data_IF_544179274321
#
_entry.id   IF_544179274321
#
_cell.length_a   1.000
_cell.length_b   1.000
_cell.length_c   1.000
_cell.angle_alpha   90.00
_cell.angle_beta   90.00
_cell.angle_gamma   90.00
#
_symmetry.space_group_name_H-M   'P 1'
#
loop_
_entity.id
_entity.type
_entity.pdbx_description
1 polymer ?
#
# COMPACT_ATOMS: atom_id res chain seq x y z
N UNK A 1 11.71 12.06 1.22
CA UNK A 1 10.80 11.67 0.02
C UNK A 1 11.30 12.03 -1.03
N UNK A 2 11.70 13.62 -1.56
CA UNK A 2 12.66 14.35 -2.44
C UNK A 2 13.34 13.09 -3.19
N UNK A 3 14.40 12.34 -2.83
CA UNK A 3 14.99 11.26 -3.23
C UNK A 3 14.15 9.98 -4.57
N UNK A 4 13.08 9.21 -3.57
CA UNK A 4 12.22 8.32 -4.53
C UNK A 4 11.75 9.07 -5.57
N UNK A 5 10.82 10.53 -5.28
CA UNK A 5 10.27 11.33 -6.37
C UNK A 5 11.77 11.36 -7.67
N UNK A 6 12.37 11.64 -7.35
CA UNK A 6 13.80 11.96 -8.53
C UNK A 6 14.19 10.87 -9.00
N UNK A 7 14.05 9.85 -8.21
CA UNK A 7 14.58 8.26 -8.90
C UNK A 7 13.58 7.78 -9.85
N UNK A 8 12.16 7.73 -9.14
CA UNK A 8 11.37 7.70 -10.16
C UNK A 8 10.83 8.50 -11.58
N UNK A 9 11.30 9.86 -11.41
CA UNK A 9 11.59 10.55 -12.44
C UNK A 9 12.40 10.18 -13.73
N UNK A 10 14.03 10.03 -13.22
CA UNK A 10 14.72 9.73 -13.66
C UNK A 10 14.46 8.64 -14.72
N UNK A 11 13.80 7.38 -13.92
CA UNK A 11 13.17 5.98 -14.27
C UNK A 11 12.30 6.30 -15.56
N UNK A 12 11.56 7.23 -15.16
CA UNK A 12 10.62 7.10 -16.32
C UNK A 12 11.09 8.08 -17.75
N UNK A 13 12.00 9.31 -17.29
CA UNK A 13 12.42 9.69 -18.39
C UNK A 13 13.78 8.95 -19.32
N UNK A 14 14.14 8.12 -18.64
CA UNK A 14 15.12 7.27 -19.19
C UNK A 14 14.79 6.33 -19.80
N UNK A 15 13.83 5.42 -19.76
CA UNK A 15 12.94 4.40 -20.22
C UNK A 15 11.75 4.19 -21.01
N UNK A 16 11.16 5.58 -20.30
CA UNK A 16 9.69 5.93 -20.92
C UNK A 16 8.89 4.92 -19.75
N UNK A 17 8.71 4.08 -18.91
CA UNK A 17 8.14 3.60 -18.32
C UNK A 17 8.63 3.85 -16.43
N UNK A 18 7.95 3.53 -15.91
CA UNK A 18 8.19 3.39 -14.37
C UNK A 18 7.52 1.88 -13.47
N UNK A 19 8.85 1.24 -13.47
CA UNK A 19 8.64 0.05 -13.29
C UNK A 19 8.23 -0.60 -11.64
N UNK A 20 8.85 0.80 -10.69
CA UNK A 20 8.58 1.03 -8.99
C UNK A 20 8.41 2.59 -8.92
N UNK A 21 6.80 2.07 -7.93
CA UNK A 21 6.52 3.12 -7.75
C UNK A 21 6.94 3.44 -5.94
N UNK A 22 7.31 4.31 -5.52
CA UNK A 22 7.33 4.66 -4.34
C UNK A 22 6.71 5.43 -3.42
N UNK A 23 5.75 4.89 -2.46
CA UNK A 23 5.12 6.13 -1.87
C UNK A 23 5.27 6.93 -0.97
N UNK A 24 4.87 8.47 -0.83
CA UNK A 24 5.04 8.97 0.47
C UNK A 24 4.87 8.37 1.49
N UNK A 25 5.74 8.18 2.79
CA UNK A 25 5.44 7.60 3.97
C UNK A 25 4.13 8.50 4.51
N UNK A 26 3.32 9.78 4.15
CA UNK A 26 2.22 9.90 4.96
C UNK A 26 1.29 8.88 4.42
N UNK A 27 1.19 8.50 3.09
CA UNK A 27 0.28 7.00 2.78
C UNK A 27 -0.13 6.56 3.42
N UNK A 28 1.04 5.84 4.10
CA UNK A 28 1.03 4.81 5.27
C UNK A 28 0.37 5.41 6.54
N UNK A 29 0.61 6.03 6.57
CA UNK A 29 0.27 6.73 8.21
C UNK A 29 -1.56 7.22 8.09
N UNK A 30 -2.15 7.43 6.98
CA UNK A 30 -3.09 7.60 6.41
C UNK A 30 -3.95 6.39 6.55
N UNK A 31 -3.05 5.50 5.70
CA UNK A 31 -4.22 4.51 5.53
C UNK A 31 -4.00 3.32 6.75
N UNK A 32 -3.01 3.55 7.65
CA UNK A 32 -3.08 2.77 8.70
C UNK A 32 -4.10 3.87 9.95
N UNK A 33 -4.14 5.17 9.66
CA UNK A 33 -5.05 5.48 10.92
C UNK A 33 -6.46 5.54 10.66
N UNK A 34 -7.00 5.53 8.98
CA UNK A 34 -8.05 5.09 8.81
C UNK A 34 -8.34 3.78 8.83
N UNK A 35 -7.25 2.31 8.91
CA UNK A 35 -8.13 1.06 9.26
C UNK A 35 -7.94 1.14 10.43
N UNK A 36 -7.89 1.58 11.14
CA UNK A 36 -7.87 1.83 12.93
C UNK A 36 -9.08 1.76 13.41
N UNK A 37 -10.17 2.96 12.16
CA UNK A 37 -11.72 3.08 12.39
C UNK A 37 -12.43 2.18 12.26
N UNK A 38 -13.56 1.83 12.94
CA UNK A 38 -15.03 0.96 12.70
C UNK A 38 -14.95 0.62 11.28
N UNK A 39 -14.88 -0.63 10.99
CA UNK A 39 -15.05 -0.80 9.22
C UNK A 39 -16.22 -0.11 8.31
N UNK A 40 -17.63 0.49 9.07
CA UNK A 40 -18.82 1.11 8.85
C UNK A 40 -17.64 3.04 8.69
N UNK A 41 -17.25 3.36 9.00
CA UNK A 41 -16.43 4.38 9.12
C UNK A 41 -14.91 4.54 8.45
N UNK A 42 -14.63 3.64 7.41
CA UNK A 42 -13.53 3.72 7.24
C UNK A 42 -13.56 3.91 6.13
N UNK A 43 -12.18 4.65 5.35
CA UNK A 43 -12.76 5.17 3.67
C UNK A 43 -12.44 4.18 2.85
N UNK A 44 -13.85 4.53 1.94
CA UNK A 44 -13.42 3.64 0.62
C UNK A 44 -12.41 4.33 -0.31
N UNK A 45 -11.09 4.08 -0.47
CA UNK A 45 -10.08 4.41 -0.78
C UNK A 45 -10.27 4.22 -2.53
N UNK A 46 -10.72 5.41 -3.40
CA UNK A 46 -10.51 5.24 -4.54
C UNK A 46 -9.54 5.90 -5.43
N UNK A 47 -9.32 5.72 -6.95
CA UNK A 47 -8.38 6.18 -7.40
C UNK A 47 -8.05 7.24 -7.28
N UNK A 48 -8.25 8.72 -7.17
CA UNK A 48 -8.30 9.40 -6.95
C UNK A 48 -7.13 10.17 -5.61
N UNK A 49 -7.72 9.12 -4.62
CA UNK A 49 -7.37 9.23 -3.24
C UNK A 49 -5.40 9.19 -3.54
N UNK A 50 -5.25 8.21 -4.04
CA UNK A 50 -3.96 8.24 -4.17
C UNK A 50 -2.95 8.93 -5.08
N UNK A 51 -3.74 9.85 -5.72
CA UNK A 51 -2.61 11.09 -6.28
C UNK A 51 -1.89 11.93 -5.54
N UNK A 52 -2.59 11.93 -4.06
CA UNK A 52 -2.17 13.60 -3.13
C UNK A 52 -1.02 12.68 -3.08
N UNK A 53 -0.91 11.32 -2.83
CA UNK A 53 0.64 11.02 -2.50
C UNK A 53 1.73 10.70 -3.39
N UNK A 54 1.49 11.56 -4.73
CA UNK A 54 2.23 11.51 -5.69
C UNK A 54 2.35 13.07 -5.92
N UNK A 55 4.07 13.46 -6.10
CA UNK A 55 4.33 14.81 -6.50
C UNK A 55 4.43 14.60 -7.70
N UNK A 56 3.87 15.73 -8.59
CA UNK A 56 3.93 16.47 -10.04
C UNK A 56 3.30 15.98 -11.15
N UNK A 57 2.20 15.04 -11.32
CA UNK A 57 1.78 14.87 -12.06
C UNK A 57 2.73 13.11 -12.53
N UNK A 58 3.95 13.17 -12.19
CA UNK A 58 5.10 12.46 -12.40
C UNK A 58 4.48 10.43 -12.94
N UNK A 59 3.52 10.36 -11.89
CA UNK A 59 3.10 8.89 -12.06
C UNK A 59 1.06 8.87 -12.38
N UNK A 60 1.49 8.83 -13.36
CA UNK A 60 -0.50 8.75 -13.63
C UNK A 60 -0.97 7.49 -13.33
N UNK A 61 -2.18 7.38 -13.31
CA UNK A 61 -2.95 6.23 -12.79
C UNK A 61 -2.40 4.78 -13.32
N UNK A 62 -2.46 4.75 -14.82
CA UNK A 62 -1.84 3.91 -15.93
C UNK A 62 -0.84 3.60 -15.35
N UNK A 63 0.40 4.04 -14.96
CA UNK A 63 1.74 3.88 -14.72
C UNK A 63 1.39 2.58 -13.65
N UNK A 64 0.94 2.89 -12.56
CA UNK A 64 0.42 2.00 -11.03
C UNK A 64 0.28 0.68 -11.47
N UNK A 65 -0.99 0.58 -12.70
CA UNK A 65 -1.48 -0.82 -13.24
C UNK A 65 0.12 -1.29 -14.06
N UNK A 66 0.84 -0.58 -14.21
CA UNK A 66 1.73 -1.58 -15.07
C UNK A 66 3.40 -1.63 -13.97
N UNK A 67 3.52 -1.31 -12.94
CA UNK A 67 4.58 -1.59 -12.14
C UNK A 67 4.90 -3.05 -11.34
N UNK A 68 6.21 -3.09 -11.58
CA UNK A 68 6.27 -4.59 -11.35
C UNK A 68 6.10 -4.52 -9.98
N UNK A 69 6.76 -3.35 -8.92
CA UNK A 69 6.60 -3.27 -7.73
C UNK A 69 6.44 -2.20 -6.58
N UNK A 70 5.52 -1.93 -6.19
CA UNK A 70 5.22 -1.14 -5.30
C UNK A 70 5.91 -0.93 -3.61
N UNK A 71 6.36 0.21 -3.07
CA UNK A 71 7.10 0.51 -2.11
C UNK A 71 6.35 1.55 -1.30
N UNK A 72 5.71 1.31 0.23
CA UNK A 72 5.02 1.54 0.92
C UNK A 72 6.07 1.94 2.54
N UNK A 73 6.77 2.94 2.23
CA UNK A 73 7.39 3.32 3.31
C UNK A 73 6.68 3.38 4.14
N UNK A 74 7.16 3.15 6.04
CA UNK A 74 6.53 3.71 7.13
C UNK A 74 7.05 4.20 7.85
N UNK A 75 6.95 5.38 8.47
CA UNK A 75 7.60 6.19 10.07
C UNK A 75 6.82 5.63 11.04
N UNK A 76 7.17 5.24 12.07
CA UNK A 76 6.51 5.43 13.29
C UNK A 76 7.02 5.20 14.84
N UNK A 77 7.43 5.83 15.41
CA UNK A 77 7.99 5.94 16.70
C UNK A 77 9.83 5.61 16.87
N UNK A 78 10.12 6.99 15.67
CA UNK A 78 11.29 7.11 15.06
C UNK A 78 11.95 6.09 14.44
N UNK A 79 11.10 5.16 14.30
CA UNK A 79 11.53 4.11 13.20
C UNK A 79 11.07 3.82 11.38
N UNK A 80 11.99 3.91 10.72
CA UNK A 80 11.71 3.28 9.09
C UNK A 80 11.48 2.05 8.90
N UNK A 81 10.25 1.39 8.10
CA UNK A 81 10.58 0.13 7.70
C UNK A 81 9.46 0.27 6.03
N UNK A 82 9.89 -0.41 5.52
CA UNK A 82 9.04 -0.65 4.05
C UNK A 82 8.24 -1.94 3.68
N UNK A 83 7.13 -1.78 3.40
CA UNK A 83 6.69 -2.91 3.00
C UNK A 83 6.88 -2.65 1.13
N UNK A 84 7.34 -3.85 0.54
CA UNK A 84 7.37 -4.15 -1.26
C UNK A 84 6.18 -5.07 -1.17
N UNK A 85 5.54 -4.68 -2.66
CA UNK A 85 4.52 -5.47 -2.89
C UNK A 85 4.85 -5.76 -4.39
N UNK A 86 5.34 -7.00 -4.82
CA UNK A 86 5.39 -7.57 -6.59
C UNK A 86 4.01 -7.62 -6.80
N UNK A 87 3.72 -6.49 -7.90
CA UNK A 87 2.14 -6.56 -8.28
C UNK A 87 1.73 -7.59 -9.10
N UNK A 88 2.54 -8.29 -9.84
CA UNK A 88 2.01 -9.39 -10.73
C UNK A 88 1.86 -10.81 -10.14
N UNK A 89 2.67 -11.23 -8.71
CA UNK A 89 2.30 -12.08 -7.52
C UNK A 89 1.53 -11.45 -6.76
N UNK A 90 1.03 -10.07 -6.28
CA UNK A 90 0.61 -9.91 -5.16
C UNK A 90 1.04 -10.11 -3.82
N UNK A 91 2.98 -10.48 -3.99
CA UNK A 91 3.88 -10.89 -2.37
C UNK A 91 4.21 -9.67 -2.14
N UNK A 92 3.58 -9.64 -1.09
CA UNK A 92 4.18 -8.65 -0.05
C UNK A 92 5.52 -9.24 0.29
N UNK A 93 6.62 -8.11 0.99
CA UNK A 93 8.09 -8.42 1.40
C UNK A 93 8.29 -7.50 2.43
N UNK A 94 8.42 -7.38 3.29
CA UNK A 94 8.97 -5.93 4.51
C UNK A 94 10.45 -6.26 4.62
N UNK A 95 11.23 -5.02 4.60
CA UNK A 95 12.17 -4.61 4.40
C UNK A 95 12.23 -3.58 5.64
N UNK A 96 13.37 -4.19 6.80
CA UNK A 96 13.48 -3.84 8.02
C UNK A 96 14.66 -4.38 8.46
N UNK A 97 15.25 -2.75 9.07
CA UNK A 97 16.50 -3.06 9.91
C UNK A 97 16.60 -3.53 11.26
N UNK A 98 15.17 -3.80 11.62
CA UNK A 98 14.91 -4.38 13.02
C UNK A 98 14.87 -5.52 12.95
N UNK A 99 15.33 -6.72 13.27
CA UNK A 99 15.39 -8.26 13.40
C UNK A 99 13.60 -8.38 13.78
N UNK A 100 13.48 -7.61 15.13
CA UNK A 100 12.01 -8.00 15.96
C UNK A 100 11.23 -7.06 15.19
N UNK A 101 11.79 -6.17 14.98
CA UNK A 101 10.34 -4.72 14.11
C UNK A 101 10.45 -4.09 15.37
N UNK A 102 9.27 -2.96 15.57
CA UNK A 102 8.81 -2.01 16.40
C UNK A 102 7.84 -2.87 17.18
N UNK A 103 7.34 -2.71 18.19
CA UNK A 103 6.08 -2.93 19.05
C UNK A 103 4.77 -2.17 18.09
N UNK A 104 3.76 -3.10 17.79
CA UNK A 104 2.80 -2.97 17.06
C UNK A 104 3.25 -2.86 15.96
N UNK A 105 4.17 -3.05 15.04
CA UNK A 105 4.05 -3.56 13.70
C UNK A 105 3.37 -5.21 13.44
N UNK A 106 3.29 -5.75 13.87
CA UNK A 106 2.83 -7.19 14.14
C UNK A 106 1.20 -7.58 13.97
N UNK A 107 0.23 -6.46 14.11
CA UNK A 107 -1.24 -5.86 13.47
C UNK A 107 -1.36 -5.93 12.61
N UNK A 108 -0.17 -4.71 11.64
CA UNK A 108 -0.29 -4.47 10.48
C UNK A 108 0.21 -5.97 9.49
N UNK A 109 1.55 -6.24 10.12
CA UNK A 109 1.75 -7.49 9.14
C UNK A 109 0.64 -9.32 9.35
N UNK A 110 0.25 -9.14 10.13
CA UNK A 110 -1.00 -10.10 10.59
C UNK A 110 -2.18 -9.33 9.36
N UNK A 111 -2.52 -8.40 9.26
CA UNK A 111 -3.42 -8.11 8.14
C UNK A 111 -3.30 -8.06 7.03
N UNK A 112 -2.05 -7.79 6.66
CA UNK A 112 -1.37 -7.94 5.52
C UNK A 112 -1.48 -9.65 4.92
N UNK A 113 -1.03 -10.69 6.04
CA UNK A 113 -0.93 -11.78 5.66
C UNK A 113 -2.75 -12.23 5.52
N UNK A 114 -3.03 -11.40 6.39
CA UNK A 114 -5.45 -11.88 6.40
C UNK A 114 -5.80 -12.01 4.69
N UNK A 115 -5.14 -10.42 4.01
CA UNK A 115 -5.35 -10.41 3.26
C UNK A 115 -5.17 -11.52 2.08
N UNK A 116 -3.98 -11.92 1.95
CA UNK A 116 -3.72 -13.27 1.02
C UNK A 116 -4.55 -14.28 1.43
N UNK A 117 -4.97 -14.80 2.12
CA UNK A 117 -5.95 -16.12 2.24
C UNK A 117 -7.28 -15.91 1.96
N UNK A 118 -7.69 -14.64 1.93
CA UNK A 118 -9.15 -13.95 0.99
C UNK A 118 -8.91 -14.05 -1.02
N UNK A 119 -7.74 -14.05 -1.00
CA UNK A 119 -7.68 -13.66 -2.90
C UNK A 119 -7.48 -15.09 -3.30
N UNK A 120 -6.63 -16.26 -2.17
CA UNK A 120 -6.85 -17.62 -2.99
C UNK A 120 -8.20 -17.98 -2.80
N UNK A 121 -9.50 -17.28 -2.95
CA UNK A 121 -11.05 -18.21 -2.86
C UNK A 121 -11.62 -17.50 -3.72
N UNK A 122 -11.42 -16.18 -4.72
CA UNK A 122 -12.39 -15.64 -5.62
C UNK A 122 -11.12 -14.58 -6.70
N UNK A 123 -11.58 -15.33 -8.01
CA UNK A 123 -10.52 -14.30 -9.12
C UNK A 123 -10.84 -13.12 -9.34
N UNK A 124 -11.93 -12.60 -9.19
CA UNK A 124 -12.17 -11.09 -9.62
C UNK A 124 -12.65 -9.96 -9.00
N UNK A 125 -11.86 -9.93 -8.00
CA UNK A 125 -12.31 -8.48 -6.91
C UNK A 125 -10.60 -7.94 -6.77
N UNK A 126 -10.81 -6.77 -7.43
CA UNK A 126 -9.30 -5.68 -6.85
C UNK A 126 -10.44 -5.03 -5.59
N UNK A 127 -9.56 -5.81 -4.04
CA UNK A 127 -9.56 -4.95 -3.03
C UNK A 127 -11.23 -4.30 -2.48
N UNK A 128 -11.93 -5.51 -2.68
CA UNK A 128 -13.24 -5.72 -1.35
C UNK A 128 -12.46 -5.27 0.16
N UNK A 129 -12.93 -4.04 0.63
CA UNK A 129 -12.97 -3.96 2.14
C UNK A 129 -13.80 -5.48 2.56
N UNK A 130 -12.94 -5.86 3.83
CA UNK A 130 -13.69 -6.82 4.56
C UNK A 130 -15.24 -6.42 5.32
N UNK A 131 -16.28 -7.62 4.91
CA UNK A 131 -17.43 -7.54 5.81
C UNK A 131 -18.45 -6.74 5.02
N UNK A 132 -19.60 -7.52 4.49
CA UNK A 132 -20.66 -7.47 4.38
C UNK A 132 -21.54 -7.66 5.93
N UNK A 133 -21.98 -6.71 6.64
CA UNK A 133 -22.96 -6.99 7.69
C UNK A 133 -24.45 -7.77 7.34
N UNK A 134 -24.39 -8.79 7.19
CA UNK A 134 -24.99 -9.93 7.19
C UNK A 134 -26.30 -9.65 8.41
N UNK A 135 -27.17 -8.87 8.31
CA UNK A 135 -28.18 -8.48 9.35
C UNK A 135 -28.80 -10.06 9.81
N UNK A 136 -28.60 -10.84 10.55
CA UNK A 136 -29.11 -11.57 10.86
C UNK A 136 -29.94 -11.50 11.95
N UNK A 137 -31.17 -11.66 11.41
CA UNK A 137 -32.87 -11.60 12.21
C UNK A 137 -32.57 -12.03 13.48
N UNK A 138 -33.36 -11.74 14.37
CA UNK A 138 -33.72 -12.25 16.09
C UNK A 138 -34.36 -10.70 16.22
#
# INVERSE_FOLDING_TARGET
MFAATVFMYFEKRSSGVIKRIVFSPNFATHALNDYKRKACNQHVWQLDDYQTFFQNELVKMKDLLTVDWVFIPVVSSEHWWCYALKVCTFQPFVIDSLEKGIKGRCWIDRTIVTCKHQQTSTPNTLLHPLGSCSARTG
#
